data_IF_757279556357
#
_entry.id   IF_757279556357
#
_cell.length_a   1.000
_cell.length_b   1.000
_cell.length_c   1.000
_cell.angle_alpha   90.00
_cell.angle_beta   90.00
_cell.angle_gamma   90.00
#
_symmetry.space_group_name_H-M   'P 1'
#
loop_
_entity.id
_entity.type
_entity.pdbx_description
1 polymer ?
#
# COMPACT_ATOMS: atom_id res chain seq x y z
N UNK A 1 24.27 -30.60 -42.68
CA UNK A 1 22.99 -29.96 -42.73
C UNK A 1 23.09 -28.45 -42.37
N UNK A 2 22.77 -27.38 -43.25
CA UNK A 2 22.63 -26.15 -42.71
C UNK A 2 21.19 -25.89 -41.81
N UNK A 3 21.39 -25.42 -40.41
CA UNK A 3 20.39 -25.27 -39.92
C UNK A 3 19.92 -24.13 -40.37
N UNK A 4 18.46 -23.79 -40.42
CA UNK A 4 17.77 -22.18 -40.81
C UNK A 4 16.37 -21.97 -40.39
N UNK A 5 16.36 -20.81 -40.18
CA UNK A 5 15.07 -20.33 -39.61
C UNK A 5 13.78 -20.65 -40.57
N UNK A 6 12.67 -21.67 -40.06
CA UNK A 6 11.72 -21.93 -40.81
C UNK A 6 10.49 -20.48 -41.42
N UNK A 7 10.77 -19.51 -40.87
CA UNK A 7 10.03 -18.43 -41.61
C UNK A 7 10.91 -17.66 -42.01
N UNK A 8 12.17 -17.32 -42.07
CA UNK A 8 12.82 -16.59 -42.74
C UNK A 8 13.98 -16.81 -43.90
N UNK A 9 14.36 -17.97 -43.95
CA UNK A 9 15.52 -19.10 -44.22
C UNK A 9 16.42 -18.50 -43.85
N UNK A 10 16.88 -17.73 -43.06
CA UNK A 10 18.00 -17.29 -42.57
C UNK A 10 18.95 -18.51 -41.89
N UNK A 11 20.27 -18.51 -41.70
CA UNK A 11 20.73 -19.22 -41.80
C UNK A 11 21.74 -19.22 -40.22
N UNK A 12 21.86 -20.26 -39.34
CA UNK A 12 21.82 -20.31 -38.14
C UNK A 12 23.25 -19.44 -37.65
N UNK A 13 24.48 -20.04 -38.95
CA UNK A 13 25.56 -19.42 -38.73
C UNK A 13 25.97 -17.88 -38.92
N UNK A 14 25.08 -16.93 -39.44
CA UNK A 14 24.69 -16.01 -39.91
C UNK A 14 23.83 -15.20 -38.38
N UNK A 15 22.75 -15.43 -37.84
CA UNK A 15 22.07 -15.14 -37.26
C UNK A 15 22.33 -15.44 -35.77
N UNK A 16 22.86 -16.52 -35.66
CA UNK A 16 23.19 -16.70 -33.89
C UNK A 16 22.28 -18.86 -33.93
N UNK A 17 21.43 -18.96 -32.65
CA UNK A 17 21.35 -20.03 -31.94
C UNK A 17 19.65 -20.18 -32.81
N UNK A 18 19.48 -20.65 -33.56
CA UNK A 18 17.74 -20.92 -33.41
C UNK A 18 17.29 -21.58 -32.38
N UNK A 19 16.24 -20.81 -32.41
CA UNK A 19 15.14 -21.03 -30.94
C UNK A 19 13.79 -21.71 -30.98
N UNK A 20 13.75 -22.65 -30.83
CA UNK A 20 12.76 -23.14 -31.48
C UNK A 20 12.19 -23.69 -33.44
N UNK A 21 13.59 -23.53 -33.81
CA UNK A 21 13.57 -23.67 -35.78
C UNK A 21 13.55 -22.03 -36.12
N UNK A 22 13.07 -20.80 -35.42
CA UNK A 22 12.98 -19.47 -35.38
C UNK A 22 14.63 -19.01 -35.26
N UNK A 23 15.07 -17.92 -36.40
CA UNK A 23 15.66 -17.06 -35.86
C UNK A 23 15.70 -15.98 -34.62
N UNK A 24 16.87 -15.29 -34.54
CA UNK A 24 16.52 -14.24 -33.27
C UNK A 24 15.48 -13.25 -33.54
N UNK A 25 15.48 -12.64 -34.99
CA UNK A 25 14.77 -11.48 -35.20
C UNK A 25 13.28 -12.10 -35.48
N UNK A 26 12.76 -13.15 -36.14
CA UNK A 26 11.56 -13.66 -36.18
C UNK A 26 10.97 -14.50 -34.93
N UNK A 27 12.06 -14.83 -33.88
CA UNK A 27 11.33 -15.29 -32.37
C UNK A 27 10.60 -14.13 -31.51
N UNK A 28 11.92 -13.43 -31.43
CA UNK A 28 10.87 -12.05 -30.81
C UNK A 28 10.50 -11.50 -31.11
N UNK A 29 9.82 -11.40 -32.46
CA UNK A 29 8.50 -11.14 -33.38
C UNK A 29 7.00 -11.62 -32.86
N UNK A 30 7.19 -12.86 -32.90
CA UNK A 30 6.43 -14.22 -32.43
C UNK A 30 6.31 -14.51 -31.05
N UNK A 31 7.26 -13.81 -30.17
CA UNK A 31 6.84 -13.65 -28.45
C UNK A 31 7.14 -12.99 -28.18
N UNK A 32 6.06 -12.10 -27.51
CA UNK A 32 6.12 -10.73 -26.72
C UNK A 32 6.70 -11.34 -25.46
N UNK A 33 7.34 -10.20 -24.76
CA UNK A 33 7.65 -9.97 -23.63
C UNK A 33 7.25 -9.60 -22.86
N UNK A 34 6.17 -8.42 -22.86
CA UNK A 34 5.20 -8.41 -22.05
C UNK A 34 4.00 -8.94 -22.17
N UNK A 35 3.45 -9.14 -21.20
CA UNK A 35 1.93 -9.37 -21.28
C UNK A 35 1.24 -8.18 -20.41
N UNK A 36 1.02 -7.40 -21.06
CA UNK A 36 0.30 -5.82 -20.49
C UNK A 36 -1.10 -5.87 -20.40
N UNK A 37 -2.51 -5.92 -19.68
CA UNK A 37 -3.77 -5.37 -20.02
C UNK A 37 -3.31 -4.39 -20.64
N UNK A 38 -4.80 -3.89 -21.79
CA UNK A 38 -5.12 -3.29 -22.80
C UNK A 38 -5.30 -1.87 -21.56
N UNK A 39 -6.19 -2.03 -20.89
CA UNK A 39 -6.87 -1.03 -19.78
C UNK A 39 -6.47 -1.38 -18.31
N UNK A 40 -6.49 -0.20 -17.33
CA UNK A 40 -6.42 -0.53 -15.90
C UNK A 40 -6.89 0.63 -15.57
N UNK A 41 -7.92 0.37 -14.40
CA UNK A 41 -8.41 1.26 -12.87
C UNK A 41 -7.31 1.15 -12.24
N UNK A 42 -6.97 2.81 -11.95
CA UNK A 42 -6.57 2.91 -10.09
C UNK A 42 -7.57 3.49 -9.98
N UNK A 43 -6.96 2.99 -8.47
CA UNK A 43 -8.35 3.70 -7.49
C UNK A 43 -7.39 4.23 -6.57
N UNK A 44 -7.73 5.63 -6.17
CA UNK A 44 -6.85 6.66 -4.99
C UNK A 44 -8.11 7.18 -4.33
N UNK A 45 -7.38 7.52 -3.08
CA UNK A 45 -8.45 7.46 -1.61
C UNK A 45 -8.46 9.69 -2.15
N UNK A 46 -9.68 10.01 -2.08
CA UNK A 46 -9.96 11.15 -2.71
C UNK A 46 -9.35 12.11 -1.18
N UNK A 47 -9.32 11.56 -0.16
CA UNK A 47 -8.85 12.49 1.21
C UNK A 47 -7.44 12.01 1.69
N UNK A 48 -6.76 10.98 1.54
CA UNK A 48 -5.54 10.55 2.11
C UNK A 48 -4.61 10.40 1.06
N UNK A 49 -4.93 10.32 -0.55
CA UNK A 49 -4.26 9.64 -1.62
C UNK A 49 -3.72 8.33 -1.22
N UNK A 50 -3.80 7.49 -0.36
CA UNK A 50 -3.85 5.55 -0.27
C UNK A 50 -4.56 5.41 -1.35
N UNK A 51 -3.63 4.21 -2.25
CA UNK A 51 -4.56 3.83 -3.35
C UNK A 51 -4.76 2.42 -2.94
N UNK A 52 -5.50 1.61 -3.49
CA UNK A 52 -5.89 0.06 -3.65
C UNK A 52 -5.39 -0.37 -4.86
N UNK A 53 -4.72 -1.49 -3.94
CA UNK A 53 -4.26 -2.61 -4.78
C UNK A 53 -4.82 -3.85 -4.47
N UNK A 54 -5.09 -4.71 -5.54
CA UNK A 54 -5.85 -6.44 -5.47
C UNK A 54 -7.49 -5.68 -4.05
N UNK A 55 -7.00 -5.62 -2.94
CA UNK A 55 -8.50 -5.72 -2.36
C UNK A 55 -7.76 -4.81 -0.59
N UNK A 56 -6.42 -4.62 -0.88
CA UNK A 56 -5.71 -3.71 0.21
C UNK A 56 -5.24 -2.12 -0.54
N UNK A 57 -5.76 -1.44 0.95
CA UNK A 57 -5.01 0.08 1.04
C UNK A 57 -3.60 -0.23 1.02
N UNK A 58 -3.13 0.57 0.36
CA UNK A 58 -1.09 0.80 0.74
C UNK A 58 -1.49 2.57 0.55
N UNK A 59 0.02 2.93 1.26
CA UNK A 59 -0.55 4.00 1.85
C UNK A 59 0.42 5.23 0.59
N UNK A 60 0.14 6.41 0.53
CA UNK A 60 0.97 7.38 -0.28
C UNK A 60 2.34 7.39 0.37
N UNK A 61 3.56 7.06 -0.32
CA UNK A 61 4.30 7.69 -0.13
C UNK A 61 4.74 9.28 -0.47
N UNK A 62 5.56 9.99 0.12
CA UNK A 62 5.67 11.10 -0.03
C UNK A 62 6.21 11.40 -1.65
N UNK A 63 5.26 12.19 -2.55
CA UNK A 63 5.90 12.65 -3.53
C UNK A 63 4.54 12.39 -4.31
N UNK A 64 4.65 11.96 -5.84
CA UNK A 64 3.25 12.62 -6.36
C UNK A 64 2.63 10.62 -6.01
N UNK A 65 1.34 11.00 -5.09
CA UNK A 65 0.88 10.11 -5.02
C UNK A 65 -0.38 9.17 -6.17
N UNK A 66 -0.58 9.92 -7.21
CA UNK A 66 -1.07 9.38 -8.14
C UNK A 66 0.21 9.14 -9.09
N UNK A 67 0.86 8.80 -9.24
CA UNK A 67 2.07 8.14 -9.83
C UNK A 67 2.80 6.95 -9.63
N UNK A 68 2.82 7.21 -8.01
CA UNK A 68 2.84 5.71 -7.27
C UNK A 68 2.19 4.95 -7.12
N UNK A 69 0.61 5.23 -7.13
CA UNK A 69 -0.63 4.60 -7.37
C UNK A 69 -0.50 3.98 -8.93
N UNK A 70 -0.24 4.77 -9.59
CA UNK A 70 -0.12 3.86 -11.28
C UNK A 70 0.96 3.15 -11.69
N UNK A 71 2.27 3.42 -11.05
CA UNK A 71 3.79 2.42 -11.12
C UNK A 71 3.29 1.07 -10.35
N UNK A 72 3.06 1.17 -9.03
CA UNK A 72 2.33 -0.16 -8.23
C UNK A 72 1.02 -1.19 -9.20
N UNK A 73 0.32 0.16 -9.42
CA UNK A 73 -1.18 -1.08 -10.23
C UNK A 73 -0.31 -2.04 -11.41
N UNK A 74 0.42 -1.30 -12.33
CA UNK A 74 1.17 -1.85 -13.76
C UNK A 74 2.02 -3.10 -12.72
N UNK A 75 2.53 -2.73 -12.02
CA UNK A 75 3.75 -3.45 -11.33
C UNK A 75 2.46 -5.14 -11.00
N UNK A 76 1.79 -4.76 -10.18
CA UNK A 76 1.06 -5.89 -9.91
C UNK A 76 -0.01 -6.66 -11.11
N UNK A 77 -0.04 -6.04 -12.39
CA UNK A 77 -0.66 -6.66 -13.21
C UNK A 77 -0.15 -6.93 -14.79
N UNK A 78 1.11 -6.44 -14.50
CA UNK A 78 2.22 -6.82 -15.96
C UNK A 78 2.60 -8.09 -15.44
N UNK A 79 2.76 -9.07 -16.73
CA UNK A 79 3.77 -10.28 -16.53
C UNK A 79 4.43 -10.36 -17.76
N UNK A 80 5.67 -11.41 -16.98
CA UNK A 80 7.22 -11.10 -17.99
C UNK A 80 6.58 -12.28 -18.52
N UNK A 81 6.80 -12.57 -19.76
CA UNK A 81 6.91 -14.07 -20.98
C UNK A 81 8.44 -14.57 -20.25
N UNK A 82 8.66 -15.91 -19.96
CA UNK A 82 9.75 -16.96 -19.92
C UNK A 82 9.85 -17.82 -20.97
N UNK A 83 9.74 -18.72 -21.83
CA UNK A 83 9.69 -19.83 -22.44
C UNK A 83 10.59 -20.86 -22.53
N UNK A 84 10.50 -22.05 -22.26
CA UNK A 84 11.26 -22.94 -21.86
C UNK A 84 10.90 -24.10 -22.73
N UNK A 85 11.26 -25.80 -22.93
CA UNK A 85 10.72 -26.54 -23.40
C UNK A 85 9.77 -27.15 -23.06
N UNK A 86 9.35 -26.33 -21.31
CA UNK A 86 7.99 -27.00 -20.80
C UNK A 86 7.17 -26.01 -21.53
N UNK A 87 7.45 -25.28 -22.08
CA UNK A 87 5.99 -23.99 -22.50
C UNK A 87 6.93 -22.48 -21.97
N UNK A 88 5.27 -21.97 -21.97
CA UNK A 88 5.64 -20.23 -21.44
C UNK A 88 5.63 -20.54 -20.66
N UNK A 89 5.89 -19.49 -19.71
CA UNK A 89 5.75 -19.12 -17.83
C UNK A 89 5.71 -17.83 -17.86
N UNK A 90 5.01 -16.80 -17.12
CA UNK A 90 4.64 -15.78 -16.74
C UNK A 90 4.92 -15.37 -15.41
N UNK A 91 6.11 -14.71 -15.13
CA UNK A 91 6.42 -14.11 -13.76
C UNK A 91 5.86 -12.87 -14.05
N UNK A 92 5.82 -12.36 -12.72
CA UNK A 92 6.00 -10.37 -11.97
C UNK A 92 7.04 -9.65 -12.61
N UNK A 93 7.11 -8.52 -12.52
CA UNK A 93 8.63 -8.03 -12.97
C UNK A 93 9.90 -8.26 -12.07
N UNK A 94 9.14 -8.39 -10.13
CA UNK A 94 9.90 -8.43 -9.62
C UNK A 94 10.62 -9.97 -9.28
N UNK A 95 9.87 -11.15 -10.12
CA UNK A 95 10.40 -12.07 -10.15
C UNK A 95 11.50 -12.44 -11.33
N UNK A 96 12.23 -11.72 -11.81
CA UNK A 96 12.72 -11.37 -12.99
C UNK A 96 13.83 -10.23 -12.89
N UNK A 97 15.17 -10.85 -12.11
CA UNK A 97 16.54 -9.45 -11.71
C UNK A 97 16.86 -9.16 -12.66
N UNK A 98 16.99 -9.57 -14.21
CA UNK A 98 18.01 -9.13 -14.94
C UNK A 98 16.57 -8.29 -16.18
N UNK A 99 15.53 -7.80 -15.55
CA UNK A 99 14.56 -7.39 -16.57
C UNK A 99 15.28 -5.31 -16.69
N UNK A 100 14.82 -4.81 -17.48
CA UNK A 100 15.43 -3.18 -17.26
C UNK A 100 13.72 -2.90 -17.93
N UNK A 101 13.27 -2.32 -16.77
CA UNK A 101 11.58 -1.65 -17.02
C UNK A 101 11.56 -0.41 -16.71
N UNK A 102 10.77 0.06 -17.62
CA UNK A 102 10.47 1.69 -17.81
C UNK A 102 9.35 2.06 -17.34
N UNK A 103 8.18 2.26 -16.39
CA UNK A 103 7.00 2.85 -16.49
C UNK A 103 6.55 4.17 -16.61
N UNK A 104 5.89 4.47 -17.38
CA UNK A 104 6.14 6.58 -17.96
C UNK A 104 4.48 6.62 -17.78
N UNK A 105 4.40 7.01 -16.78
CA UNK A 105 2.92 7.59 -16.80
C UNK A 105 2.38 8.89 -17.41
N UNK A 106 1.38 8.96 -18.80
CA UNK A 106 1.26 10.17 -19.35
C UNK A 106 -0.23 10.68 -18.74
N UNK A 107 -0.19 11.54 -17.60
CA UNK A 107 -1.18 11.74 -17.00
C UNK A 107 -2.46 12.69 -17.65
N UNK A 108 -1.95 13.47 -19.02
CA UNK A 108 -3.11 14.30 -19.52
C UNK A 108 -3.61 13.33 -20.78
N UNK A 109 -2.60 12.50 -20.98
CA UNK A 109 -3.33 11.70 -21.86
C UNK A 109 -4.08 9.90 -21.85
N UNK A 110 -4.19 9.80 -20.14
CA UNK A 110 -4.68 8.87 -19.49
C UNK A 110 -4.10 7.75 -19.83
N UNK A 111 -2.43 7.40 -20.31
CA UNK A 111 -1.94 6.35 -21.21
C UNK A 111 -0.64 6.04 -20.14
N UNK A 112 0.04 4.67 -19.78
CA UNK A 112 0.93 4.39 -19.29
C UNK A 112 1.88 3.97 -20.70
N UNK A 113 2.75 4.53 -20.80
CA UNK A 113 3.73 3.28 -21.56
C UNK A 113 4.64 2.86 -20.71
N UNK A 114 5.02 1.51 -20.65
CA UNK A 114 5.62 0.38 -20.71
C UNK A 114 6.36 -0.21 -21.46
N UNK A 115 8.06 0.23 -21.25
CA UNK A 115 8.82 -0.57 -22.02
C UNK A 115 9.63 -1.50 -21.21
N UNK A 116 10.20 -2.35 -21.61
CA UNK A 116 10.57 -3.53 -20.75
C UNK A 116 12.23 -4.09 -21.95
N UNK A 117 13.12 -4.67 -21.32
CA UNK A 117 14.10 -5.29 -21.98
C UNK A 117 14.75 -6.28 -21.11
N UNK A 118 14.71 -7.70 -21.89
CA UNK A 118 14.76 -8.91 -20.92
C UNK A 118 15.20 -9.81 -22.33
N UNK A 119 15.34 -11.10 -22.10
CA UNK A 119 14.89 -12.18 -22.72
C UNK A 119 13.61 -13.20 -22.31
N UNK A 120 13.03 -13.24 -23.66
CA UNK A 120 11.91 -14.51 -23.55
C UNK A 120 12.75 -16.13 -23.14
N UNK A 121 14.04 -15.79 -24.05
CA UNK A 121 14.48 -17.48 -24.37
C UNK A 121 15.92 -17.39 -23.60
N UNK A 122 16.53 -18.35 -23.07
CA UNK A 122 18.22 -18.44 -22.60
C UNK A 122 19.09 -18.51 -24.05
N UNK A 123 18.77 -18.89 -25.13
CA UNK A 123 18.88 -19.26 -25.94
C UNK A 123 19.42 -17.16 -27.07
N UNK A 124 18.95 -16.67 -26.73
CA UNK A 124 18.15 -15.73 -26.76
C UNK A 124 20.03 -14.65 -27.33
N UNK A 125 20.33 -14.12 -28.33
CA UNK A 125 21.59 -13.73 -28.03
C UNK A 125 21.91 -12.04 -27.75
N UNK A 126 20.88 -11.38 -27.52
CA UNK A 126 20.40 -10.12 -27.03
C UNK A 126 19.33 -10.34 -26.50
N UNK A 127 18.54 -9.18 -25.39
CA UNK A 127 17.84 -9.26 -24.94
C UNK A 127 16.94 -8.13 -26.24
N UNK A 128 15.27 -8.43 -26.11
CA UNK A 128 14.28 -7.78 -27.10
C UNK A 128 14.04 -6.87 -25.93
N UNK A 129 13.78 -5.48 -27.31
CA UNK A 129 13.13 -4.67 -26.17
C UNK A 129 11.63 -4.89 -26.84
N UNK A 130 10.62 -4.77 -25.84
CA UNK A 130 9.11 -4.95 -26.37
C UNK A 130 8.48 -3.20 -25.29
N UNK A 131 7.50 -2.88 -25.86
CA UNK A 131 6.61 -1.94 -25.61
C UNK A 131 5.26 -2.09 -25.65
N UNK A 132 4.53 -1.50 -24.63
CA UNK A 132 3.04 -1.72 -24.51
C UNK A 132 2.50 -0.59 -24.18
N UNK A 133 1.60 -0.05 -24.21
CA UNK A 133 0.65 0.89 -24.25
C UNK A 133 -0.76 0.94 -23.93
N UNK A 134 -0.50 1.27 -22.19
CA UNK A 134 -1.97 1.02 -21.49
C UNK A 134 -2.82 2.04 -21.52
N UNK A 135 -4.15 2.35 -21.21
CA UNK A 135 -5.04 3.37 -20.68
C UNK A 135 -5.03 2.81 -19.36
N UNK A 136 -5.49 4.16 -18.88
CA UNK A 136 -6.01 3.91 -17.34
C UNK A 136 -7.33 4.94 -16.96
N UNK A 137 -8.14 4.46 -16.09
CA UNK A 137 -8.88 5.48 -15.63
C UNK A 137 -8.76 5.27 -14.32
N UNK A 138 -8.75 6.87 -13.78
CA UNK A 138 -8.39 7.33 -12.02
C UNK A 138 -10.08 7.37 -11.63
N UNK A 139 -10.01 6.00 -10.82
CA UNK A 139 -11.12 5.92 -9.69
C UNK A 139 -10.89 7.04 -8.35
N UNK A 140 -11.87 7.72 -8.00
CA UNK A 140 -11.58 8.30 -6.85
C UNK A 140 -13.09 7.56 -5.78
N UNK A 141 -11.83 7.06 -4.76
CA UNK A 141 -13.33 6.29 -3.43
C UNK A 141 -12.59 6.64 -2.20
N UNK A 142 -13.08 6.44 -1.28
CA UNK A 142 -12.98 6.89 0.35
C UNK A 142 -12.25 5.17 0.67
N UNK A 143 -10.96 5.46 1.75
CA UNK A 143 -10.29 4.29 1.97
C UNK A 143 -10.96 3.76 3.32
N UNK A 144 -10.77 2.56 3.62
CA UNK A 144 -10.75 1.72 5.11
C UNK A 144 -10.88 2.76 6.22
N UNK A 145 -9.58 3.04 6.09
CA UNK A 145 -9.34 4.47 7.11
C UNK A 145 -10.40 5.36 7.24
N UNK A 146 -10.22 5.78 6.14
CA UNK A 146 -11.03 7.43 6.18
C UNK A 146 -12.14 7.50 6.38
N UNK A 147 -13.17 6.01 5.94
CA UNK A 147 -14.31 6.08 6.32
C UNK A 147 -14.45 5.89 7.52
N UNK A 148 -13.58 4.71 8.31
CA UNK A 148 -13.53 4.71 9.45
C UNK A 148 -13.67 6.20 10.69
N UNK A 149 -12.21 7.15 9.96
CA UNK A 149 -12.37 8.49 10.63
C UNK A 149 -13.94 9.86 10.32
N UNK A 150 -14.20 9.28 9.13
CA UNK A 150 -15.57 9.69 9.04
C UNK A 150 -16.79 8.99 9.63
N UNK A 151 -16.65 8.32 10.13
CA UNK A 151 -17.76 7.72 10.76
C UNK A 151 -17.63 7.92 12.43
N UNK A 152 -16.34 8.30 12.71
CA UNK A 152 -16.17 8.75 14.29
C UNK A 152 -15.83 7.54 14.81
N UNK A 153 -15.58 6.39 14.22
CA UNK A 153 -15.49 4.88 14.92
C UNK A 153 -14.28 5.16 15.94
N UNK A 154 -14.15 4.28 16.63
CA UNK A 154 -13.40 3.89 17.78
C UNK A 154 -13.34 2.81 18.78
N UNK A 155 -12.39 2.11 19.34
CA UNK A 155 -12.11 0.91 20.01
C UNK A 155 -12.31 1.31 21.32
N UNK A 156 -11.41 2.08 21.88
CA UNK A 156 -11.01 2.92 23.46
C UNK A 156 -12.03 4.34 23.62
N UNK A 157 -12.03 4.58 24.84
CA UNK A 157 -12.25 5.85 25.18
C UNK A 157 -11.02 6.13 26.45
N UNK A 158 -10.22 7.17 25.82
CA UNK A 158 -9.20 7.03 26.95
C UNK A 158 -9.70 8.69 27.20
N UNK A 159 -10.07 7.92 28.91
CA UNK A 159 -10.73 9.54 29.91
C UNK A 159 -9.05 10.03 30.30
N UNK A 160 -8.78 10.81 30.50
CA UNK A 160 -7.94 11.82 31.43
C UNK A 160 -8.38 12.27 32.27
N UNK A 161 -8.47 11.91 33.73
CA UNK A 161 -8.91 13.32 34.62
C UNK A 161 -7.49 13.92 35.89
N UNK A 162 -8.27 15.38 36.03
CA UNK A 162 -7.05 16.10 37.18
C UNK A 162 -7.42 17.06 37.01
N UNK A 163 -6.89 18.07 38.14
CA UNK A 163 -6.90 19.85 37.85
C UNK A 163 -5.69 19.99 37.27
N UNK A 164 -6.60 20.06 35.75
CA UNK A 164 -5.37 20.39 34.78
C UNK A 164 -5.67 22.00 34.60
N UNK A 165 -4.62 22.78 34.87
CA UNK A 165 -4.31 24.14 34.01
C UNK A 165 -4.46 23.84 32.50
N UNK A 166 -5.49 24.92 32.10
CA UNK A 166 -5.73 24.65 30.51
C UNK A 166 -4.35 24.65 29.75
N UNK A 167 -3.37 25.61 30.09
CA UNK A 167 -2.09 25.28 29.26
C UNK A 167 -1.88 23.72 29.27
N UNK A 168 -1.53 23.27 30.96
CA UNK A 168 -1.18 21.65 30.62
C UNK A 168 -2.12 21.04 29.93
N UNK A 169 -2.93 21.05 30.59
CA UNK A 169 -4.32 20.21 29.40
C UNK A 169 -4.17 20.25 27.51
N UNK A 170 -3.86 21.69 27.43
CA UNK A 170 -3.28 21.54 25.84
C UNK A 170 -2.09 21.30 25.89
N UNK A 171 -0.86 20.76 26.45
CA UNK A 171 0.49 20.32 26.07
C UNK A 171 0.35 18.45 26.36
N UNK A 172 -0.58 18.29 27.04
CA UNK A 172 -0.98 16.82 27.01
C UNK A 172 -1.82 16.26 25.85
N UNK A 173 -2.71 17.24 25.05
CA UNK A 173 -3.79 16.85 24.05
C UNK A 173 -2.59 16.67 22.70
N UNK A 174 -1.41 17.73 22.94
CA UNK A 174 -0.69 17.77 21.70
C UNK A 174 0.68 16.73 21.83
N UNK A 175 0.47 16.62 22.60
CA UNK A 175 1.51 15.19 22.67
C UNK A 175 1.20 14.01 22.57
N UNK A 176 -0.30 13.72 23.24
CA UNK A 176 -0.92 12.39 22.73
C UNK A 176 -1.50 12.18 20.95
N UNK A 177 -2.02 13.34 20.58
CA UNK A 177 -1.87 13.26 18.97
C UNK A 177 -0.33 12.86 18.10
N UNK A 178 0.73 14.13 19.20
CA UNK A 178 2.22 13.85 18.21
C UNK A 178 2.22 11.88 18.19
N UNK A 179 1.95 11.51 18.98
CA UNK A 179 1.52 9.59 19.44
C UNK A 179 1.20 9.18 19.04
N UNK A 180 -0.29 9.56 18.42
CA UNK A 180 -1.10 9.22 17.75
C UNK A 180 -0.75 9.41 15.91
N UNK A 181 -0.34 10.21 15.60
CA UNK A 181 0.34 10.87 13.93
C UNK A 181 1.71 9.72 14.00
N UNK A 182 2.22 9.38 14.94
CA UNK A 182 3.37 8.32 15.12
C UNK A 182 3.25 7.01 14.95
N UNK A 183 2.03 6.60 15.56
CA UNK A 183 1.93 5.41 15.14
C UNK A 183 0.97 5.34 14.02
N UNK A 184 0.45 6.15 13.28
CA UNK A 184 -0.22 6.28 12.10
C UNK A 184 0.77 5.75 10.81
N UNK A 185 2.04 6.04 10.99
CA UNK A 185 2.64 5.41 10.13
C UNK A 185 3.02 4.13 10.11
N UNK A 186 2.70 3.68 11.26
CA UNK A 186 3.13 2.09 11.23
C UNK A 186 1.78 1.11 11.10
N UNK A 187 0.85 2.15 11.24
CA UNK A 187 -0.54 1.19 11.80
C UNK A 187 -1.61 2.17 11.14
N UNK A 188 -1.98 2.08 9.65
CA UNK A 188 -2.82 3.28 9.28
C UNK A 188 -4.21 3.37 9.79
N UNK A 189 -4.74 2.49 10.32
CA UNK A 189 -6.11 2.31 11.45
C UNK A 189 -6.03 3.20 12.71
N UNK A 190 -4.24 3.51 13.06
CA UNK A 190 -4.09 4.38 14.52
C UNK A 190 -4.74 5.77 14.57
N UNK A 191 -5.80 6.07 14.77
CA UNK A 191 -5.95 7.56 15.29
C UNK A 191 -7.01 8.02 16.08
N UNK A 192 -6.86 9.02 16.45
CA UNK A 192 -8.05 9.90 17.50
C UNK A 192 -8.96 10.39 16.77
N UNK A 193 -10.27 9.79 16.86
CA UNK A 193 -11.71 9.95 15.93
C UNK A 193 -12.11 11.56 16.52
N UNK A 194 -11.93 11.47 18.08
CA UNK A 194 -12.54 12.54 18.25
C UNK A 194 -11.86 13.45 20.20
N UNK A 195 -11.85 14.60 20.48
CA UNK A 195 -11.75 15.03 21.32
C UNK A 195 -12.87 15.76 22.44
N UNK A 196 -13.11 15.46 23.52
CA UNK A 196 -14.54 16.09 24.26
C UNK A 196 -14.00 16.70 25.65
N UNK A 197 -14.06 17.95 25.32
CA UNK A 197 -13.80 18.71 27.18
C UNK A 197 -14.83 18.07 28.01
N UNK A 198 -14.12 17.88 29.30
CA UNK A 198 -14.81 17.66 30.42
C UNK A 198 -14.41 18.46 31.47
N UNK A 199 -15.52 18.59 32.35
CA UNK A 199 -15.22 19.21 34.05
C UNK A 199 -13.97 19.30 34.74
N UNK A 200 -13.49 17.93 34.70
CA UNK A 200 -12.10 17.75 35.49
C UNK A 200 -10.81 16.87 34.17
N UNK A 201 -11.01 17.19 32.78
CA UNK A 201 -10.05 17.13 32.09
C UNK A 201 -10.46 16.81 30.36
N UNK A 202 -10.45 15.39 29.78
CA UNK A 202 -10.90 15.55 28.78
C UNK A 202 -11.03 13.89 28.11
N UNK A 203 -12.06 13.35 27.17
CA UNK A 203 -11.82 12.06 26.32
C UNK A 203 -11.62 12.26 25.20
N UNK A 204 -10.62 11.08 25.00
CA UNK A 204 -10.37 10.98 23.68
C UNK A 204 -10.65 9.93 22.81
N UNK A 205 -11.78 9.44 22.06
CA UNK A 205 -11.96 8.65 21.22
C UNK A 205 -11.05 8.16 20.33
N UNK A 206 -10.12 6.81 20.21
CA UNK A 206 -8.91 6.45 20.08
C UNK A 206 -9.12 4.59 19.71
N UNK A 207 -8.67 4.99 18.36
CA UNK A 207 -8.50 3.32 17.42
C UNK A 207 -6.70 2.95 17.30
N UNK A 208 -6.86 2.07 17.57
CA UNK A 208 -7.55 0.75 17.70
C UNK A 208 -6.92 1.03 19.54
N UNK A 209 -7.46 0.07 20.35
CA UNK A 209 -7.25 0.09 21.66
C UNK A 209 -6.30 0.11 22.10
N UNK A 210 -4.96 -0.74 21.30
CA UNK A 210 -3.70 -0.67 21.55
C UNK A 210 -3.10 0.75 21.29
N UNK A 211 -3.55 2.04 20.62
CA UNK A 211 -3.25 3.36 20.57
C UNK A 211 -3.05 3.88 21.77
N UNK A 212 -4.82 3.55 22.74
CA UNK A 212 -4.97 4.30 23.81
C UNK A 212 -4.53 3.60 25.01
N UNK A 213 -4.13 2.52 25.00
CA UNK A 213 -3.08 1.57 26.04
C UNK A 213 -2.04 2.35 25.79
N UNK A 214 -1.00 2.48 24.88
CA UNK A 214 0.25 3.53 24.55
C UNK A 214 -0.12 4.67 25.24
N UNK A 215 -1.06 5.62 24.86
CA UNK A 215 -1.40 6.86 25.48
C UNK A 215 -1.23 6.61 27.34
N UNK A 216 -1.82 5.89 27.90
CA UNK A 216 -2.23 5.90 28.88
C UNK A 216 -0.73 5.78 29.68
N UNK A 217 -0.12 4.73 29.07
CA UNK A 217 1.11 4.21 29.73
C UNK A 217 2.60 5.18 29.65
N UNK A 218 1.91 6.10 28.45
CA UNK A 218 2.91 7.22 28.35
C UNK A 218 2.75 8.36 29.55
N UNK A 219 1.16 8.48 29.78
CA UNK A 219 0.84 9.41 30.89
C UNK A 219 1.11 9.06 32.38
N UNK A 220 1.30 7.39 32.39
CA UNK A 220 1.49 7.06 33.47
C UNK A 220 3.12 6.84 33.61
N UNK A 221 4.17 6.76 32.85
CA UNK A 221 5.41 7.49 33.00
C UNK A 221 5.84 8.83 33.14
N UNK A 222 5.31 9.55 32.31
CA UNK A 222 5.87 10.98 32.26
C UNK A 222 4.93 12.11 33.10
N UNK A 223 3.72 11.40 34.13
CA UNK A 223 3.17 12.16 34.70
C UNK A 223 2.82 11.35 36.00
N UNK A 224 3.16 10.23 36.32
CA UNK A 224 2.81 9.29 37.14
C UNK A 224 1.28 9.62 37.40
N UNK A 225 0.79 9.20 36.61
CA UNK A 225 -0.84 8.65 36.06
C UNK A 225 -1.29 7.01 37.06
N UNK A 226 -2.03 7.20 37.21
CA UNK A 226 -3.30 6.22 37.77
C UNK A 226 -3.90 5.48 37.19
N UNK A 227 -3.87 4.37 36.25
CA UNK A 227 -4.65 3.58 35.03
C UNK A 227 -5.64 2.96 35.45
N UNK A 228 -7.45 3.18 35.07
CA UNK A 228 -8.11 1.68 35.02
C UNK A 228 -8.35 1.68 34.16
N UNK A 229 -8.60 -0.05 33.71
CA UNK A 229 -9.15 -0.19 32.62
C UNK A 229 -10.71 -0.77 32.61
N UNK A 230 -11.81 -0.94 31.92
CA UNK A 230 -12.66 -1.36 31.71
C UNK A 230 -12.82 -2.11 29.96
N UNK A 231 -13.91 -3.17 29.90
CA UNK A 231 -14.03 -3.43 28.60
C UNK A 231 -15.69 -3.60 28.32
N UNK A 232 -15.84 -3.46 27.43
CA UNK A 232 -17.76 -3.39 27.37
C UNK A 232 -17.79 -4.31 26.16
N UNK A 233 -18.66 -5.78 25.86
CA UNK A 233 -19.15 -6.24 24.80
C UNK A 233 -19.71 -5.38 24.07
N UNK A 234 -19.59 -5.25 22.71
CA UNK A 234 -20.46 -4.34 21.82
C UNK A 234 -21.28 -5.14 20.65
N UNK A 235 -20.56 -6.71 20.62
CA UNK A 235 -21.08 -7.20 19.41
C UNK A 235 -20.28 -8.52 19.16
N UNK A 236 -20.46 -9.17 18.29
CA UNK A 236 -19.87 -10.38 17.54
C UNK A 236 -19.85 -10.10 15.99
N UNK A 237 -18.55 -10.26 15.41
CA UNK A 237 -18.14 -10.38 14.23
C UNK A 237 -19.25 -11.99 13.32
N UNK A 238 -19.21 -11.84 12.28
CA UNK A 238 -20.14 -12.82 11.68
C UNK A 238 -19.56 -14.59 11.67
N UNK A 239 -17.85 -14.33 11.47
CA UNK A 239 -17.45 -15.27 12.11
C UNK A 239 -16.76 -15.54 13.39
N UNK A 240 -17.57 -14.65 14.50
CA UNK A 240 -17.98 -15.64 15.79
C UNK A 240 -17.23 -14.33 16.70
N UNK A 241 -16.07 -13.73 15.96
CA UNK A 241 -15.28 -12.75 17.44
C UNK A 241 -16.11 -11.60 18.17
N UNK A 242 -15.88 -12.09 19.31
CA UNK A 242 -16.26 -10.70 20.01
C UNK A 242 -15.73 -8.86 19.99
N UNK A 243 -16.74 -8.35 20.14
CA UNK A 243 -16.03 -7.33 19.32
C UNK A 243 -16.44 -6.29 21.17
N UNK A 244 -15.31 -5.55 21.46
CA UNK A 244 -15.61 -5.20 22.89
C UNK A 244 -15.15 -3.64 22.35
N UNK A 245 -15.72 -2.67 23.63
CA UNK A 245 -15.10 -1.21 23.71
C UNK A 245 -14.62 -1.12 25.03
N UNK A 246 -13.86 -0.75 24.81
CA UNK A 246 -12.38 0.09 26.15
C UNK A 246 -12.95 1.34 26.56
N UNK A 247 -12.77 1.27 28.29
CA UNK A 247 -12.64 2.62 28.59
C UNK A 247 -11.36 2.59 29.25
N UNK A 248 -10.69 3.60 29.38
CA UNK A 248 -9.00 3.30 29.83
C UNK A 248 -9.24 4.78 31.04
N UNK A 249 -9.51 5.04 32.26
CA UNK A 249 -9.51 6.03 32.97
C UNK A 249 -8.16 6.28 33.23
N UNK A 250 -7.31 7.37 33.10
CA UNK A 250 -6.22 8.12 33.94
C UNK A 250 -6.59 8.89 34.78
N UNK A 251 -5.74 8.51 35.78
CA UNK A 251 -6.16 9.97 36.91
C UNK A 251 -4.54 10.41 37.04
N UNK A 252 -4.41 12.03 36.84
CA UNK A 252 -3.33 12.06 36.75
C UNK A 252 -3.26 12.82 38.67
N UNK A 253 -2.03 12.81 38.94
CA UNK A 253 -1.85 13.50 40.48
C UNK A 253 -2.01 15.11 40.50
N UNK A 254 -2.65 15.01 41.88
CA UNK A 254 -2.44 16.74 41.72
C UNK A 254 -1.55 17.26 41.61
N UNK A 255 -1.15 18.62 41.23
CA UNK A 255 0.07 19.25 40.97
C UNK A 255 0.31 19.27 43.29
N UNK A 256 1.27 19.07 43.76
CA UNK A 256 1.84 19.23 44.78
C UNK A 256 2.35 20.92 44.59
N UNK A 257 1.36 21.96 45.09
CA UNK A 257 1.30 23.36 45.30
C UNK A 257 3.16 23.51 45.53
#
# INVERSE_FOLDING_TARGET
MKRFCYRCGALEAQQGPLIQGLCQRCFAEENRLLQAPAELEVTVCGRCGAYLLGKRWHEAERGDTIANAIRATVLSNLKVARLSDAGTKFFYPHEVPELELWVEPKLAERVINVRAKGKVHELQVKPQLDEARIKFMLKRSTCDVCGLKSARHYEAILQVRGKLKKKKSSEVKKMLQRLAMNASKRERNAFIAKVEEQREGFDLYVNPVNLARQMASMLKLEFGAKIKESAKLIGQTRDGRRKFRFSILVRLPSEKD
#
